data_IF_809039113000
#
_entry.id   IF_809039113000
#
_cell.length_a   1.000
_cell.length_b   1.000
_cell.length_c   1.000
_cell.angle_alpha   90.00
_cell.angle_beta   90.00
_cell.angle_gamma   90.00
#
_symmetry.space_group_name_H-M   'P 1'
#
loop_
_entity.id
_entity.type
_entity.pdbx_description
1 polymer ?
#
# COMPACT_ATOMS: atom_id res chain seq x y z
N UNK A 1 5.83 -9.54 -1.47
CA UNK A 1 6.55 -7.75 -1.41
C UNK A 1 7.15 -8.04 -3.44
N UNK A 2 7.52 -9.00 -3.87
CA UNK A 2 7.53 -9.17 -5.63
C UNK A 2 6.46 -9.00 -6.22
N UNK A 3 5.35 -9.38 -6.30
CA UNK A 3 3.96 -9.19 -7.35
C UNK A 3 3.89 -7.91 -6.59
N UNK A 4 3.29 -7.27 -5.93
CA UNK A 4 2.50 -5.72 -5.44
C UNK A 4 3.28 -4.87 -6.61
N UNK A 5 5.24 -5.36 -7.02
CA UNK A 5 6.10 -4.42 -7.71
C UNK A 5 5.37 -4.86 -9.17
N UNK A 6 4.76 -5.22 -9.59
CA UNK A 6 3.80 -5.46 -10.79
C UNK A 6 3.12 -4.46 -11.38
N UNK A 7 2.07 -4.66 -9.75
CA UNK A 7 0.71 -3.80 -9.73
C UNK A 7 1.20 -2.29 -8.65
N UNK A 8 2.35 -2.16 -9.16
CA UNK A 8 3.24 -0.44 -9.41
C UNK A 8 3.56 0.22 -8.29
N UNK A 9 3.66 -0.99 -7.19
CA UNK A 9 4.49 -0.55 -5.68
C UNK A 9 6.00 -0.14 -6.20
N UNK A 10 6.63 0.89 -6.18
CA UNK A 10 7.66 1.92 -6.38
C UNK A 10 8.21 1.93 -4.76
N UNK A 11 9.68 1.37 -4.73
CA UNK A 11 10.51 2.24 -3.65
C UNK A 11 9.98 1.67 -2.10
N UNK A 12 9.62 0.85 -2.44
CA UNK A 12 8.74 0.37 -0.87
C UNK A 12 10.03 -0.14 -0.06
N UNK A 13 11.09 -0.85 -0.62
CA UNK A 13 12.30 -1.02 0.21
C UNK A 13 12.98 -0.14 1.47
N UNK A 14 12.82 1.34 0.32
CA UNK A 14 13.50 2.12 1.04
C UNK A 14 12.69 2.73 2.23
N UNK A 15 11.61 2.48 2.35
CA UNK A 15 10.89 2.62 3.91
C UNK A 15 11.27 1.59 4.88
N UNK A 16 12.33 2.45 6.34
CA UNK A 16 13.02 2.20 7.42
C UNK A 16 11.46 1.99 8.65
N UNK A 17 10.68 2.04 8.09
CA UNK A 17 9.41 2.49 9.20
C UNK A 17 9.17 3.40 10.65
N UNK A 18 9.72 4.85 10.04
CA UNK A 18 10.37 5.90 10.86
C UNK A 18 8.64 6.46 11.28
N UNK A 19 7.49 6.13 10.67
CA UNK A 19 6.34 6.74 11.09
C UNK A 19 6.01 8.42 10.76
N UNK A 20 6.53 8.71 9.80
CA UNK A 20 5.83 10.08 9.83
C UNK A 20 4.78 9.90 8.80
N UNK A 21 4.38 9.36 7.84
CA UNK A 21 3.24 9.06 7.01
C UNK A 21 2.21 8.40 8.23
N UNK A 22 1.96 8.02 9.08
CA UNK A 22 1.28 7.37 10.38
C UNK A 22 0.97 9.12 10.64
N UNK A 23 1.98 10.10 11.44
CA UNK A 23 1.82 11.47 11.91
C UNK A 23 0.64 12.40 11.07
N UNK A 24 0.76 12.12 9.97
CA UNK A 24 0.04 13.52 9.09
C UNK A 24 -1.08 12.93 8.47
N UNK A 25 -1.21 11.05 7.87
CA UNK A 25 -2.63 11.21 7.68
C UNK A 25 -3.77 10.83 8.83
N UNK A 26 -4.66 11.57 8.47
CA UNK A 26 -5.87 11.57 9.12
C UNK A 26 -6.55 10.60 9.70
N UNK A 27 -6.50 9.50 8.43
CA UNK A 27 -6.79 7.87 8.54
C UNK A 27 -6.44 7.49 10.23
N UNK A 28 -5.25 7.55 10.51
CA UNK A 28 -4.32 7.02 11.42
C UNK A 28 -5.59 7.21 13.08
N UNK A 29 -5.48 5.75 13.39
CA UNK A 29 -5.98 6.01 15.02
C UNK A 29 -5.12 5.22 16.27
N UNK A 30 -5.56 5.33 17.11
CA UNK A 30 -4.22 4.89 18.07
C UNK A 30 -3.80 3.10 17.99
N UNK A 31 -5.22 2.32 17.43
CA UNK A 31 -4.87 1.01 17.36
C UNK A 31 -4.81 0.58 15.92
N UNK A 32 -4.70 1.44 14.87
CA UNK A 32 -4.25 1.47 13.43
C UNK A 32 -3.62 2.68 13.10
N UNK A 33 -2.01 2.24 13.00
CA UNK A 33 -1.02 2.97 12.53
C UNK A 33 -0.73 3.07 11.05
N UNK A 34 -2.33 3.54 10.08
CA UNK A 34 -1.92 3.95 9.26
C UNK A 34 -0.99 5.01 8.24
N UNK A 35 -0.46 5.04 7.06
CA UNK A 35 -0.42 3.91 6.06
C UNK A 35 0.83 2.36 6.18
N UNK A 36 1.64 3.41 7.52
CA UNK A 36 2.85 2.42 7.67
C UNK A 36 2.69 0.88 7.87
N UNK A 37 1.80 0.62 8.84
CA UNK A 37 1.17 -1.07 9.24
C UNK A 37 0.67 -1.67 7.85
N UNK A 38 0.44 -0.94 6.98
CA UNK A 38 0.23 -1.71 5.38
C UNK A 38 1.67 -1.70 4.45
N UNK A 39 2.54 -0.82 4.51
CA UNK A 39 3.78 -1.07 3.79
C UNK A 39 4.58 -1.62 4.57
N UNK A 40 4.43 -1.70 6.11
CA UNK A 40 5.50 -2.83 7.16
C UNK A 40 5.14 -4.50 6.17
N UNK A 41 3.61 -5.05 6.47
CA UNK A 41 3.01 -5.57 6.04
C UNK A 41 3.60 -6.43 4.36
N UNK A 42 3.42 -5.60 3.68
CA UNK A 42 4.16 -5.61 2.47
C UNK A 42 5.43 -6.07 2.47
N UNK A 43 5.91 -5.35 3.16
CA UNK A 43 7.41 -5.66 3.06
C UNK A 43 7.95 -6.99 3.96
N UNK A 44 6.60 -7.23 4.78
CA UNK A 44 7.05 -8.68 5.37
C UNK A 44 6.79 -9.72 4.42
N UNK A 45 5.90 -9.85 2.91
CA UNK A 45 5.25 -10.76 2.52
C UNK A 45 3.96 -11.16 2.82
N UNK A 46 3.24 -10.28 3.93
CA UNK A 46 2.13 -11.02 4.65
C UNK A 46 1.01 -10.73 3.41
N UNK A 47 0.69 -11.18 1.97
CA UNK A 47 0.06 -10.92 1.05
C UNK A 47 -1.91 -11.41 1.48
N UNK A 48 -1.54 -12.66 2.21
CA UNK A 48 -2.78 -13.32 2.65
C UNK A 48 -3.33 -12.04 3.58
N UNK A 49 -2.74 -11.62 4.86
CA UNK A 49 -3.44 -10.91 5.82
C UNK A 49 -3.63 -9.36 4.81
N UNK A 50 -2.99 -9.36 3.83
CA UNK A 50 -3.60 -8.02 3.20
C UNK A 50 -5.14 -8.00 2.70
N UNK A 51 -5.42 -9.46 2.28
CA UNK A 51 -6.85 -9.54 1.42
C UNK A 51 -7.83 -9.01 2.53
N UNK A 52 -7.69 -9.48 3.80
CA UNK A 52 -8.17 -8.73 5.31
C UNK A 52 -8.81 -7.49 5.51
N UNK A 53 -7.63 -6.71 4.58
CA UNK A 53 -7.46 -5.15 5.10
C UNK A 53 -8.36 -4.44 4.41
N UNK A 54 -9.46 -3.91 4.74
CA UNK A 54 -10.62 -2.48 4.34
C UNK A 54 -9.64 -1.42 4.11
N UNK A 55 -8.16 -1.33 4.80
CA UNK A 55 -7.29 0.26 4.76
C UNK A 55 -6.92 0.70 2.91
N UNK A 56 -6.67 -0.24 2.28
CA UNK A 56 -6.50 0.37 0.91
C UNK A 56 -7.47 1.64 0.33
N UNK A 57 -8.48 0.73 0.45
CA UNK A 57 -10.12 1.29 0.19
C UNK A 57 -10.17 2.89 0.79
N UNK A 58 -9.83 2.83 2.08
CA UNK A 58 -9.98 3.87 2.88
C UNK A 58 -8.79 5.01 2.30
N UNK A 59 -7.75 5.09 1.77
CA UNK A 59 -6.96 6.09 1.53
C UNK A 59 -7.55 7.07 0.08
N UNK A 60 -7.81 8.32 0.34
CA UNK A 60 -7.83 9.09 -0.66
C UNK A 60 -6.90 9.41 -1.58
N UNK A 61 -5.80 8.65 -1.49
CA UNK A 61 -4.56 8.71 -2.30
C UNK A 61 -4.26 10.89 -2.58
N UNK A 62 -4.36 11.21 -1.11
CA UNK A 62 -4.18 12.70 -1.43
C UNK A 62 -2.53 13.02 -1.18
N UNK A 63 -1.64 12.07 -1.17
CA UNK A 63 0.03 12.30 -1.85
C UNK A 63 0.38 13.13 -0.46
N UNK A 64 -0.06 13.58 1.03
CA UNK A 64 1.33 14.03 1.69
C UNK A 64 1.94 13.20 2.58
N UNK A 65 1.43 11.93 2.32
CA UNK A 65 2.39 10.43 3.11
C UNK A 65 3.47 10.38 2.48
N UNK A 66 3.63 10.55 0.93
CA UNK A 66 4.62 10.52 -0.32
C UNK A 66 5.24 11.79 -0.19
N UNK A 67 5.27 12.96 -0.53
CA UNK A 67 5.45 14.40 -0.10
C UNK A 67 6.29 14.64 1.04
N UNK A 68 5.63 14.28 2.28
CA UNK A 68 6.54 14.18 3.81
C UNK A 68 7.88 12.96 3.78
N UNK A 69 7.84 12.19 2.64
CA UNK A 69 8.40 11.04 3.10
C UNK A 69 9.70 10.98 2.91
N UNK A 70 11.01 11.32 4.08
CA UNK A 70 11.81 11.36 4.16
C UNK A 70 13.44 10.44 3.10
N UNK A 71 12.38 9.05 3.00
CA UNK A 71 13.06 8.56 2.17
C UNK A 71 12.49 8.05 0.47
N UNK A 72 11.29 9.14 0.33
CA UNK A 72 10.61 8.91 -1.15
C UNK A 72 10.17 7.50 -1.41
N UNK A 73 9.70 7.04 -0.65
CA UNK A 73 8.96 5.52 -0.34
C UNK A 73 7.85 5.26 -0.92
N UNK A 74 7.73 6.05 -1.46
CA UNK A 74 6.19 6.08 -2.11
C UNK A 74 5.01 5.56 -1.15
N UNK A 75 4.77 5.89 -0.08
CA UNK A 75 3.39 5.38 0.79
C UNK A 75 2.34 5.34 0.03
N UNK A 76 1.51 6.60 -1.34
CA UNK A 76 0.77 6.63 -1.53
C UNK A 76 0.02 5.87 -2.44
N UNK A 77 1.25 5.98 -3.60
CA UNK A 77 1.34 4.80 -4.52
C UNK A 77 1.40 3.05 -4.34
N UNK A 78 2.11 2.90 -2.75
CA UNK A 78 2.39 1.80 -2.45
C UNK A 78 0.52 1.23 -2.13
N UNK A 79 -0.39 2.19 -1.14
CA UNK A 79 -1.51 1.95 -1.20
C UNK A 79 -2.67 1.78 -2.67
N UNK A 80 -2.31 3.00 -3.63
CA UNK A 80 -2.85 2.33 -5.01
C UNK A 80 -2.64 1.12 -5.60
N UNK A 81 -1.48 0.64 -5.38
CA UNK A 81 -0.73 -0.58 -6.13
C UNK A 81 -1.42 -1.78 -5.58
N UNK A 82 -1.56 -1.59 -3.78
CA UNK A 82 -2.03 -2.50 -3.14
C UNK A 82 -3.43 -2.96 -3.45
N UNK A 83 -4.72 -1.30 -3.52
CA UNK A 83 -5.92 -1.43 -4.62
C UNK A 83 -5.63 -2.44 -5.95
N UNK A 84 -4.80 -1.87 -6.58
CA UNK A 84 -4.77 -2.82 -8.03
C UNK A 84 -4.54 -4.35 -7.96
N UNK A 85 -3.51 -4.79 -7.05
CA UNK A 85 -3.14 -6.29 -6.55
C UNK A 85 -4.59 -6.85 -5.74
N UNK A 86 -5.45 -6.53 -4.96
CA UNK A 86 -6.66 -6.64 -4.26
C UNK A 86 -7.75 -7.01 -5.47
N UNK A 87 -8.15 -5.85 -6.36
CA UNK A 87 -9.17 -6.10 -7.26
C UNK A 87 -8.55 -7.45 -8.06
N UNK A 88 -7.20 -7.75 -8.67
CA UNK A 88 -6.97 -8.68 -9.20
C UNK A 88 -7.20 -9.98 -8.10
N UNK A 89 -7.17 -9.81 -7.02
CA UNK A 89 -7.20 -11.43 -6.48
C UNK A 89 -8.79 -11.62 -5.96
N UNK A 90 -9.57 -10.64 -6.01
CA UNK A 90 -11.16 -10.62 -5.86
C UNK A 90 -12.09 -10.79 -7.34
N UNK A 91 -11.22 -10.75 -8.80
CA UNK A 91 -11.29 -11.17 -9.97
C UNK A 91 -11.19 -12.66 -10.50
N UNK A 92 -12.33 -12.88 -9.99
CA UNK A 92 -12.31 -14.62 -10.61
C UNK A 92 -12.15 -14.88 -11.84
N UNK A 93 -12.17 -13.63 -12.71
CA UNK A 93 -12.05 -14.22 -14.38
C UNK A 93 -10.26 -13.91 -14.76
N UNK A 94 -9.53 -13.28 -13.86
CA UNK A 94 -8.28 -13.14 -14.24
C UNK A 94 -8.12 -12.13 -14.90
N UNK A 95 -8.84 -10.96 -15.65
CA UNK A 95 -8.85 -9.90 -16.23
C UNK A 95 -8.02 -8.68 -15.55
N UNK A 96 -8.45 -8.48 -14.23
CA UNK A 96 -8.03 -7.86 -13.65
C UNK A 96 -6.45 -7.66 -13.75
N UNK A 97 -5.75 -8.67 -12.97
CA UNK A 97 -4.49 -9.10 -13.12
C UNK A 97 -3.55 -8.74 -14.36
N UNK A 98 -4.45 -9.21 -15.71
CA UNK A 98 -3.55 -8.89 -17.02
C UNK A 98 -3.77 -7.22 -17.42
N UNK A 99 -4.80 -6.40 -16.47
CA UNK A 99 -4.75 -5.09 -17.19
C UNK A 99 -4.51 -4.58 -16.36
N UNK A 100 -3.82 -4.33 -15.29
CA UNK A 100 -3.10 -3.84 -14.06
C UNK A 100 -1.51 -3.97 -14.45
N UNK A 101 -1.29 -5.19 -14.60
CA UNK A 101 0.32 -5.76 -15.17
C UNK A 101 0.70 -5.71 -16.60
N UNK A 102 -0.28 -5.27 -17.64
CA UNK A 102 0.05 -5.08 -18.93
C UNK A 102 0.92 -4.15 -19.24
#
# INVERSE_FOLDING_TARGET
MYELKEYGAVDIEKCFNCGNCTAICPLTSTDHPFPRDMIRMIQLGLGDKMNERVDPWLCYYCGECSETCPKQAEPGETLMAARRWLTAQYDWTGLAGKFYTS
#
